data_IF_907103283966
#
_entry.id   IF_907103283966
#
_cell.length_a   1.000
_cell.length_b   1.000
_cell.length_c   1.000
_cell.angle_alpha   90.00
_cell.angle_beta   90.00
_cell.angle_gamma   90.00
#
_symmetry.space_group_name_H-M   'P 1'
#
loop_
_entity.id
_entity.type
_entity.pdbx_description
1 polymer ?
#
# COMPACT_ATOMS: atom_id res chain seq x y z
N UNK A 1 27.15 35.97 -6.24
CA UNK A 1 25.88 36.38 -5.40
C UNK A 1 25.47 37.36 -5.90
N UNK A 2 24.37 37.15 -6.72
CA UNK A 2 23.43 38.47 -7.61
C UNK A 2 22.40 38.68 -7.04
N UNK A 3 22.39 40.35 -6.33
CA UNK A 3 21.30 40.44 -5.48
C UNK A 3 19.63 40.25 -6.19
N UNK A 4 19.12 40.73 -4.99
CA UNK A 4 17.75 39.82 -5.08
C UNK A 4 16.49 41.35 -5.90
N UNK A 5 17.46 42.65 -6.08
CA UNK A 5 16.80 43.95 -5.63
C UNK A 5 16.55 44.10 -7.27
N UNK A 6 16.16 43.24 -8.36
CA UNK A 6 16.33 43.56 -9.35
C UNK A 6 15.03 42.52 -10.79
N UNK A 7 14.34 41.79 -9.45
CA UNK A 7 13.39 41.75 -10.65
C UNK A 7 12.28 42.82 -10.78
N UNK A 8 11.88 42.93 -11.78
CA UNK A 8 10.53 44.18 -11.94
C UNK A 8 9.60 43.21 -11.24
N UNK A 9 8.75 43.94 -10.28
CA UNK A 9 7.09 43.60 -9.84
C UNK A 9 6.61 42.63 -10.64
N UNK A 10 6.62 41.54 -10.95
CA UNK A 10 5.44 40.48 -11.12
C UNK A 10 4.65 40.34 -10.34
N UNK A 11 3.15 41.11 -10.70
CA UNK A 11 1.96 40.61 -10.70
C UNK A 11 2.03 40.68 -9.00
N UNK A 12 1.80 41.43 -7.84
CA UNK A 12 1.32 41.19 -6.37
C UNK A 12 0.16 40.28 -6.18
N UNK A 13 -0.76 40.53 -7.50
CA UNK A 13 -2.04 39.51 -7.56
C UNK A 13 -1.46 38.46 -7.22
N UNK A 14 -1.05 37.82 -7.80
CA UNK A 14 -0.14 36.00 -7.89
C UNK A 14 0.14 36.10 -5.90
N UNK A 15 0.67 37.03 -5.64
CA UNK A 15 1.40 36.60 -4.28
C UNK A 15 0.80 35.65 -2.70
N UNK A 16 -0.77 35.63 -3.18
CA UNK A 16 -1.37 34.76 -1.96
C UNK A 16 -2.63 33.93 -2.56
N UNK A 17 -2.24 33.45 -3.49
CA UNK A 17 -2.70 32.00 -3.71
C UNK A 17 -2.86 31.22 -2.56
N UNK A 18 -3.80 30.22 -2.21
CA UNK A 18 -3.59 29.17 -1.23
C UNK A 18 -2.85 28.29 -1.78
N UNK A 19 -2.17 27.47 -0.82
CA UNK A 19 -1.02 26.16 -1.48
C UNK A 19 -1.62 25.43 -1.76
N UNK A 20 -1.70 24.74 -3.03
CA UNK A 20 -2.31 23.59 -3.48
C UNK A 20 -2.10 22.34 -2.35
N UNK A 21 -3.59 21.68 -2.39
CA UNK A 21 -3.56 20.37 -1.94
C UNK A 21 -2.72 19.56 -2.43
N UNK A 22 -2.26 18.15 -1.27
CA UNK A 22 -1.76 17.44 -1.91
C UNK A 22 -2.07 16.38 -1.55
N UNK A 23 -1.48 14.60 -2.55
CA UNK A 23 -2.10 13.34 -2.20
C UNK A 23 -1.43 12.87 -1.18
N UNK A 24 -2.20 11.96 -0.30
CA UNK A 24 -1.16 11.64 0.58
C UNK A 24 -1.81 9.99 0.58
N UNK A 25 -1.21 9.22 0.59
CA UNK A 25 -1.16 7.86 0.85
C UNK A 25 -0.81 7.06 1.74
N UNK A 26 -1.49 6.58 2.95
CA UNK A 26 -1.08 5.62 3.78
C UNK A 26 -0.98 4.62 4.13
N UNK A 27 0.08 3.76 3.81
CA UNK A 27 -0.04 2.22 3.80
C UNK A 27 0.63 1.76 4.90
N UNK A 28 -0.21 0.26 5.14
CA UNK A 28 -0.20 -0.73 6.49
C UNK A 28 -0.14 -2.09 5.62
N UNK A 29 1.97 -2.15 5.87
CA UNK A 29 1.73 -3.70 5.65
C UNK A 29 1.68 -5.08 6.95
N UNK A 30 1.00 -6.12 6.67
CA UNK A 30 1.54 -7.42 7.49
C UNK A 30 2.26 -8.21 7.27
N UNK A 31 3.56 -8.73 7.87
CA UNK A 31 4.01 -9.66 7.43
C UNK A 31 4.17 -11.11 8.33
N UNK A 32 4.72 -12.21 7.86
CA UNK A 32 5.18 -12.98 8.45
C UNK A 32 6.36 -13.52 8.09
N UNK A 33 7.29 -14.65 9.28
CA UNK A 33 8.47 -14.68 9.18
C UNK A 33 8.29 -16.49 8.01
N UNK A 34 8.49 -16.75 7.06
CA UNK A 34 8.54 -18.26 6.88
C UNK A 34 9.17 -18.87 7.19
N UNK A 35 8.90 -20.07 7.92
CA UNK A 35 9.23 -21.12 9.01
C UNK A 35 10.58 -21.64 8.52
N UNK A 36 10.92 -22.06 7.37
CA UNK A 36 12.02 -22.87 6.39
C UNK A 36 12.82 -21.92 5.80
N UNK A 37 12.57 -20.49 5.41
CA UNK A 37 13.38 -19.70 4.82
C UNK A 37 13.65 -18.43 5.75
N UNK A 38 13.13 -18.46 6.70
CA UNK A 38 13.21 -17.49 7.78
C UNK A 38 13.62 -16.19 7.15
N UNK A 39 12.74 -15.52 5.86
CA UNK A 39 12.20 -14.56 5.25
C UNK A 39 11.05 -13.84 5.43
N UNK A 40 10.99 -12.65 5.71
CA UNK A 40 9.53 -11.90 5.86
C UNK A 40 8.76 -11.58 4.49
N UNK A 41 7.81 -12.21 4.60
CA UNK A 41 6.65 -12.79 3.24
C UNK A 41 5.50 -11.49 4.03
N UNK A 42 5.02 -10.55 2.92
CA UNK A 42 3.57 -9.75 2.90
C UNK A 42 2.79 -10.75 2.76
N UNK A 43 1.92 -10.58 3.60
CA UNK A 43 0.28 -11.15 3.87
C UNK A 43 -0.66 -10.33 3.42
N UNK A 44 -0.51 -9.80 3.81
CA UNK A 44 -1.69 -8.39 3.56
C UNK A 44 -1.40 -6.72 3.73
N UNK A 45 -1.92 -6.23 2.76
CA UNK A 45 -1.41 -4.28 2.69
C UNK A 45 -2.77 -3.77 2.72
N UNK A 46 -3.21 -2.49 3.11
CA UNK A 46 -4.04 -1.47 2.67
C UNK A 46 -3.61 -0.36 3.12
N UNK A 47 -4.00 0.24 2.61
CA UNK A 47 -3.76 1.47 1.89
C UNK A 47 -4.65 2.48 2.05
N UNK A 48 -5.08 3.67 1.88
CA UNK A 48 -5.86 4.60 2.51
C UNK A 48 -5.63 5.51 1.58
N UNK A 49 -5.69 6.55 0.22
CA UNK A 49 -5.51 7.71 -0.54
C UNK A 49 -6.09 8.77 0.04
N UNK A 50 -5.78 10.02 0.66
CA UNK A 50 -6.56 11.40 0.98
C UNK A 50 -6.15 12.24 -0.70
N UNK A 51 -6.80 12.84 -1.41
CA UNK A 51 -6.45 13.34 -2.29
C UNK A 51 -6.37 15.18 -2.30
N UNK A 52 -6.76 15.39 -0.90
CA UNK A 52 -6.74 16.81 -0.49
C UNK A 52 -6.95 17.18 0.48
N UNK A 53 -5.01 16.91 1.04
CA UNK A 53 -4.73 16.64 2.00
C UNK A 53 -4.28 18.71 2.10
N UNK A 54 -4.50 19.44 2.87
CA UNK A 54 -4.20 20.64 3.15
C UNK A 54 -2.82 21.04 3.81
N UNK A 55 -1.83 21.84 3.62
CA UNK A 55 -0.49 22.01 4.68
C UNK A 55 -1.03 23.12 5.25
N UNK A 56 -1.86 24.22 4.61
CA UNK A 56 -1.99 25.41 5.81
C UNK A 56 -3.02 25.40 6.77
N UNK A 57 -3.78 24.34 6.63
CA UNK A 57 -5.02 23.96 7.32
C UNK A 57 -5.77 23.04 7.82
N UNK A 58 -6.52 22.92 8.68
CA UNK A 58 -7.32 21.62 8.99
C UNK A 58 -7.91 21.04 7.40
N UNK A 59 -7.39 19.55 7.15
CA UNK A 59 -8.21 19.35 6.07
C UNK A 59 -9.71 18.56 6.09
N UNK A 60 -10.42 18.43 4.86
CA UNK A 60 -11.34 17.54 5.32
C UNK A 60 -11.25 16.56 5.40
N UNK A 61 -12.15 15.82 6.98
CA UNK A 61 -12.35 14.70 7.34
C UNK A 61 -12.97 13.57 6.75
N UNK A 62 -14.08 14.55 6.01
CA UNK A 62 -15.23 13.67 5.48
C UNK A 62 -14.33 12.25 4.69
N UNK A 63 -15.44 11.59 4.18
CA UNK A 63 -14.57 10.13 3.53
C UNK A 63 -14.38 10.53 1.96
N UNK A 64 -15.70 11.89 1.68
CA UNK A 64 -16.07 12.15 0.03
C UNK A 64 -14.20 11.70 -1.14
N UNK A 65 -12.94 12.37 -0.02
CA UNK A 65 -11.87 12.68 -0.72
C UNK A 65 -11.01 11.32 -0.67
N UNK A 66 -11.53 10.36 0.16
CA UNK A 66 -10.78 9.29 0.72
C UNK A 66 -10.96 8.32 -0.37
N UNK A 67 -10.07 7.11 -0.78
CA UNK A 67 -10.44 5.98 -1.39
C UNK A 67 -9.44 4.89 -0.66
N UNK A 68 -10.08 3.79 -0.31
CA UNK A 68 -9.06 2.65 0.10
C UNK A 68 -8.86 1.30 -0.23
N UNK A 69 -7.87 0.87 0.16
CA UNK A 69 -7.85 -0.57 -0.98
C UNK A 69 -7.26 -1.76 0.21
N UNK A 70 -7.87 -2.69 0.31
CA UNK A 70 -7.22 -3.83 1.42
C UNK A 70 -6.88 -4.46 0.31
N UNK A 71 -5.85 -5.60 0.89
CA UNK A 71 -5.18 -6.75 -0.32
C UNK A 71 -4.73 -7.76 0.75
N UNK A 72 -5.33 -9.46 0.56
CA UNK A 72 -4.75 -10.28 1.64
C UNK A 72 -4.60 -11.67 0.42
N UNK A 73 -3.60 -12.11 0.85
CA UNK A 73 -3.62 -13.02 0.15
C UNK A 73 -3.33 -14.26 1.12
N UNK A 74 -3.42 -15.77 0.26
CA UNK A 74 -3.66 -16.96 1.27
C UNK A 74 -2.12 -17.25 1.64
N UNK A 75 -1.70 -18.07 2.92
CA UNK A 75 -0.36 -18.48 3.40
C UNK A 75 -0.27 -20.11 2.79
N UNK A 76 0.95 -20.42 2.35
CA UNK A 76 1.34 -21.35 1.68
C UNK A 76 2.12 -21.99 2.69
N UNK A 77 2.68 -21.62 3.96
CA UNK A 77 2.91 -21.52 5.13
C UNK A 77 1.99 -22.49 5.86
N UNK A 78 0.26 -22.64 5.78
CA UNK A 78 0.19 -23.31 6.78
C UNK A 78 -0.65 -24.59 5.92
N UNK A 79 -0.49 -24.81 4.68
CA UNK A 79 -1.02 -25.68 3.56
C UNK A 79 0.60 -26.89 3.90
N UNK A 80 1.55 -25.97 3.99
CA UNK A 80 2.98 -27.13 4.20
C UNK A 80 2.84 -27.83 5.82
N UNK A 81 1.91 -26.76 6.44
CA UNK A 81 2.01 -27.45 8.16
C UNK A 81 0.71 -28.07 8.40
N UNK A 82 -0.34 -28.53 7.67
CA UNK A 82 -1.17 -29.21 8.07
C UNK A 82 -1.22 -31.04 7.35
N UNK A 83 0.17 -31.08 6.66
CA UNK A 83 0.34 -32.26 5.81
C UNK A 83 1.22 -32.49 4.50
N UNK A 84 2.26 -32.79 4.70
CA UNK A 84 3.41 -33.15 3.33
C UNK A 84 4.54 -32.72 3.68
N UNK A 85 5.12 -33.74 4.57
CA UNK A 85 7.00 -33.61 4.42
C UNK A 85 7.64 -34.04 3.45
N UNK A 86 7.04 -34.10 2.58
CA UNK A 86 7.24 -34.13 1.07
C UNK A 86 6.64 -33.75 -0.02
N UNK A 87 7.23 -32.53 -0.82
CA UNK A 87 6.52 -31.84 -1.87
C UNK A 87 5.84 -32.37 -2.42
N UNK A 88 4.94 -33.31 -2.73
CA UNK A 88 3.74 -33.99 -3.73
C UNK A 88 3.02 -33.84 -3.26
N UNK A 89 2.16 -33.40 -2.29
CA UNK A 89 0.66 -33.09 -1.75
C UNK A 89 0.59 -31.57 -2.16
N UNK A 90 -0.08 -31.68 -3.38
CA UNK A 90 -0.46 -30.44 -3.84
C UNK A 90 -1.97 -29.34 -3.33
N UNK A 91 -1.47 -29.23 -2.04
CA UNK A 91 -2.42 -28.59 -1.24
C UNK A 91 -2.09 -26.87 -1.60
N UNK A 92 -3.04 -26.21 -2.64
CA UNK A 92 -2.97 -25.00 -2.69
C UNK A 92 -3.11 -24.00 -1.61
N UNK A 93 -2.39 -23.30 -1.12
CA UNK A 93 -2.78 -22.35 -0.66
C UNK A 93 -3.88 -21.15 -0.60
N UNK A 94 -5.05 -21.96 0.31
CA UNK A 94 -5.85 -21.79 0.18
C UNK A 94 -7.16 -20.85 1.04
N UNK A 95 -7.94 -19.99 0.85
CA UNK A 95 -8.99 -18.83 1.85
C UNK A 95 -9.65 -19.90 2.12
N UNK A 96 -10.52 -19.82 3.50
CA UNK A 96 -11.70 -19.95 3.86
C UNK A 96 -12.50 -20.48 3.24
N UNK A 97 -13.40 -21.32 3.52
CA UNK A 97 -14.52 -21.36 1.87
C UNK A 97 -15.85 -20.31 2.11
N UNK A 98 -15.77 -19.54 3.17
CA UNK A 98 -17.00 -18.74 3.11
C UNK A 98 -16.16 -17.40 3.03
N UNK A 99 -14.81 -17.24 2.96
CA UNK A 99 -14.06 -15.85 3.13
C UNK A 99 -15.04 -14.42 1.77
N UNK A 100 -14.85 -15.32 0.40
CA UNK A 100 -15.54 -14.91 -0.48
C UNK A 100 -17.17 -14.00 -0.68
N UNK A 101 -18.21 -14.74 0.40
CA UNK A 101 -19.13 -14.27 0.68
C UNK A 101 -18.97 -13.24 1.71
N UNK A 102 -18.12 -13.55 2.86
CA UNK A 102 -18.16 -12.45 3.53
C UNK A 102 -17.98 -10.85 3.42
N UNK A 103 -16.73 -11.29 2.15
CA UNK A 103 -16.15 -10.21 1.31
C UNK A 103 -17.49 -9.32 0.56
N UNK A 104 -18.25 -10.02 0.25
CA UNK A 104 -19.52 -9.13 -0.35
C UNK A 104 -20.14 -8.60 0.40
N UNK A 105 -20.76 -9.24 1.55
CA UNK A 105 -21.78 -9.01 2.97
C UNK A 105 -21.51 -7.22 3.49
N UNK A 106 -19.91 -7.49 3.54
CA UNK A 106 -19.72 -6.64 4.69
C UNK A 106 -18.30 -5.53 3.96
N UNK A 107 -17.09 -5.92 3.12
CA UNK A 107 -16.50 -5.75 3.16
C UNK A 107 -15.77 -5.28 2.11
N UNK A 108 -16.72 -4.56 0.74
CA UNK A 108 -16.26 -4.50 -0.38
C UNK A 108 -14.74 -3.89 -1.01
N UNK A 109 -14.24 -3.57 0.04
CA UNK A 109 -13.24 -2.40 -0.21
C UNK A 109 -11.80 -3.63 -0.12
N UNK A 110 -11.90 -5.00 0.27
CA UNK A 110 -11.33 -5.81 0.26
C UNK A 110 -11.07 -6.78 -0.54
N UNK A 111 -9.76 -7.29 -1.24
CA UNK A 111 -9.90 -7.98 -2.64
C UNK A 111 -8.81 -9.07 -2.30
N UNK A 112 -8.83 -10.41 -3.00
CA UNK A 112 -8.53 -11.30 -2.80
C UNK A 112 -7.40 -11.73 -3.49
N UNK A 113 -5.78 -11.98 -3.24
CA UNK A 113 -4.68 -11.76 -4.24
C UNK A 113 -4.32 -13.45 -3.83
N UNK A 114 -4.16 -13.95 -5.88
CA UNK A 114 -3.57 -15.58 -5.42
C UNK A 114 -2.27 -15.58 -4.77
N UNK A 115 -1.59 -15.01 -5.00
CA UNK A 115 -0.15 -15.15 -4.24
C UNK A 115 0.43 -13.59 -4.17
N UNK A 116 1.56 -13.66 -3.36
CA UNK A 116 2.24 -12.17 -2.75
C UNK A 116 2.67 -11.31 -4.18
N UNK A 117 3.00 -12.14 -4.97
CA UNK A 117 3.32 -10.87 -6.41
C UNK A 117 1.81 -10.23 -6.66
N UNK A 118 1.38 -11.16 -7.03
CA UNK A 118 0.04 -10.12 -7.26
C UNK A 118 -0.45 -9.54 -6.43
N UNK A 119 -0.23 -9.41 -5.21
CA UNK A 119 -0.54 -8.83 -4.06
C UNK A 119 0.11 -7.32 -4.25
N UNK A 120 1.55 -7.44 -4.72
CA UNK A 120 2.23 -6.80 -4.58
C UNK A 120 2.06 -5.59 -5.50
N UNK A 121 1.91 -6.30 -6.73
CA UNK A 121 1.33 -5.80 -8.37
C UNK A 121 0.32 -4.94 -7.87
N UNK A 122 -0.27 -5.78 -7.49
CA UNK A 122 -2.06 -4.48 -7.83
C UNK A 122 -1.76 -3.29 -6.68
N UNK A 123 -1.32 -3.37 -5.90
CA UNK A 123 -0.94 -2.31 -4.51
C UNK A 123 -0.23 -1.33 -5.35
N UNK A 124 1.34 -1.37 -5.60
CA UNK A 124 2.10 -0.84 -6.76
C UNK A 124 1.40 -0.17 -7.94
N UNK A 125 0.52 -1.14 -8.63
CA UNK A 125 -0.29 0.02 -9.59
C UNK A 125 -1.10 0.45 -9.16
N UNK A 126 -1.98 0.44 -8.09
CA UNK A 126 -2.99 1.55 -7.59
C UNK A 126 -1.95 2.77 -6.82
N UNK A 127 -1.05 2.74 -6.38
CA UNK A 127 0.02 4.08 -6.11
C UNK A 127 0.10 4.29 -7.01
N UNK A 128 0.76 3.69 -8.22
CA UNK A 128 1.09 4.71 -9.62
C UNK A 128 -0.54 5.10 -10.15
N UNK A 129 -1.62 4.52 -10.05
CA UNK A 129 -2.56 5.41 -10.07
C UNK A 129 -2.96 6.61 -9.46
N UNK A 130 -2.97 6.73 -7.92
CA UNK A 130 -3.48 7.54 -7.40
C UNK A 130 -2.07 8.61 -6.89
N UNK A 131 -0.84 8.19 -7.08
CA UNK A 131 0.25 9.11 -7.92
C UNK A 131 0.34 9.90 -6.36
N UNK A 132 0.99 9.60 -5.42
CA UNK A 132 1.05 10.33 -3.86
C UNK A 132 2.03 11.51 -3.74
N UNK A 133 2.39 12.43 -3.63
CA UNK A 133 2.70 13.11 -3.11
C UNK A 133 3.54 12.84 -2.08
N UNK A 134 3.26 12.04 -0.91
CA UNK A 134 3.30 12.12 0.13
C UNK A 134 2.79 10.64 0.62
N UNK A 135 4.05 9.67 0.94
CA UNK A 135 3.69 8.33 1.06
C UNK A 135 3.67 8.30 2.89
N UNK A 136 2.70 8.36 4.00
CA UNK A 136 2.45 7.69 5.38
C UNK A 136 2.87 6.49 5.54
N UNK A 137 3.53 5.97 6.70
CA UNK A 137 3.45 4.57 7.50
C UNK A 137 3.89 4.87 8.42
N UNK A 138 3.86 3.97 8.85
CA UNK A 138 4.62 3.92 10.74
C UNK A 138 5.60 2.67 10.26
N UNK A 139 6.64 3.32 11.05
CA UNK A 139 8.43 2.84 10.78
C UNK A 139 8.02 2.60 9.33
N UNK A 140 7.82 3.20 8.63
CA UNK A 140 8.08 3.28 7.02
C UNK A 140 9.52 2.72 6.23
N UNK A 141 10.30 3.68 6.42
CA UNK A 141 11.65 3.61 6.56
C UNK A 141 13.03 2.58 7.16
N UNK A 142 12.22 2.16 8.63
CA UNK A 142 12.67 0.74 9.24
C UNK A 142 12.69 -0.39 8.89
N UNK A 143 11.33 -0.98 8.67
CA UNK A 143 10.75 -1.86 8.32
C UNK A 143 10.13 -2.07 6.88
N UNK A 144 9.05 -1.59 6.51
CA UNK A 144 8.25 -1.65 5.88
C UNK A 144 8.36 -1.62 4.54
N UNK A 145 9.33 -0.74 4.45
CA UNK A 145 9.89 0.11 2.82
C UNK A 145 10.95 -1.19 2.41
N UNK A 146 11.71 -1.49 3.34
CA UNK A 146 12.97 -2.49 3.34
C UNK A 146 12.61 -4.11 2.65
N UNK A 147 11.14 -4.08 3.36
CA UNK A 147 10.49 -5.40 3.34
C UNK A 147 9.93 -5.50 2.07
N UNK A 148 9.05 -4.16 1.40
CA UNK A 148 8.11 -4.24 0.34
C UNK A 148 9.36 -4.19 -0.90
N UNK A 149 10.86 -3.66 -0.46
CA UNK A 149 11.64 -3.70 -2.19
C UNK A 149 12.14 -4.96 -1.93
N UNK A 150 12.52 -5.32 -0.89
CA UNK A 150 13.00 -6.78 -1.29
C UNK A 150 12.17 -7.63 -1.65
N UNK A 151 10.94 -7.68 -1.22
CA UNK A 151 10.12 -8.55 -1.94
C UNK A 151 9.85 -8.14 -3.14
N UNK A 152 9.78 -7.07 -3.21
CA UNK A 152 9.29 -6.89 -4.68
C UNK A 152 10.48 -7.73 -5.68
N UNK A 153 11.78 -7.33 -5.29
CA UNK A 153 12.91 -7.96 -6.03
C UNK A 153 12.94 -9.58 -6.48
N UNK A 154 12.82 -9.79 -5.18
CA UNK A 154 12.60 -11.66 -5.19
C UNK A 154 11.48 -12.03 -5.96
N UNK A 155 10.21 -11.41 -5.92
CA UNK A 155 8.81 -11.78 -7.03
C UNK A 155 8.74 -11.35 -8.37
N UNK A 156 10.41 -10.65 -8.46
CA UNK A 156 9.89 -9.78 -9.80
C UNK A 156 8.94 -9.31 -10.03
N UNK A 157 8.51 -8.58 -9.70
CA UNK A 157 7.35 -7.40 -9.52
C UNK A 157 7.59 -6.23 -10.86
N UNK A 158 7.29 -5.91 -11.14
CA UNK A 158 7.91 -4.62 -12.06
C UNK A 158 6.31 -3.52 -11.98
#
# INVERSE_FOLDING_TARGET
ITRLDLVPDIDRTEANRPPPPVIAVTIKLKTIVHPKTHKSEIVSASALCHRRVRLDGASDETTKFMTQLSLIRPLGAAAEAMGGADGESGVMAQFPRDLGRHIQEGMPQLQRMPNERALLSRLLAQIGTWDPDVIVGHNAWGYDAEVLLTRCSELKVK
#
